data_IF_233822385809
#
_entry.id   IF_233822385809
#
_cell.length_a   1.000
_cell.length_b   1.000
_cell.length_c   1.000
_cell.angle_alpha   90.00
_cell.angle_beta   90.00
_cell.angle_gamma   90.00
#
_symmetry.space_group_name_H-M   'P 1'
#
loop_
_entity.id
_entity.type
_entity.pdbx_description
1 polymer ?
#
# COMPACT_ATOMS: atom_id res chain seq x y z
N UNK A 1 7.88 8.35 5.53
CA UNK A 1 7.22 9.38 5.60
C UNK A 1 6.07 9.18 6.30
N UNK A 2 5.43 10.01 7.71
CA UNK A 2 4.67 9.85 8.38
C UNK A 2 2.89 10.45 7.49
N UNK A 3 1.76 10.19 7.86
CA UNK A 3 0.55 10.36 7.53
C UNK A 3 -0.35 11.10 8.55
N UNK A 4 -0.59 12.49 8.60
CA UNK A 4 -1.50 12.96 9.73
C UNK A 4 -2.61 13.25 9.46
N UNK A 5 -3.56 12.95 9.73
CA UNK A 5 -5.22 12.96 9.69
C UNK A 5 -6.22 13.75 10.83
N UNK A 6 -6.82 14.21 10.82
CA UNK A 6 -8.00 15.03 11.75
C UNK A 6 -8.52 13.44 12.51
N UNK A 7 -8.94 13.83 13.53
CA UNK A 7 -9.98 12.46 14.50
C UNK A 7 -10.82 12.90 15.18
N UNK A 8 -11.47 12.74 15.50
CA UNK A 8 -13.04 13.44 16.12
C UNK A 8 -12.97 12.26 17.43
N UNK A 9 -12.95 12.77 18.67
CA UNK A 9 -13.14 11.65 19.46
C UNK A 9 -13.50 12.47 20.70
N UNK A 10 -14.78 12.12 21.50
CA UNK A 10 -15.49 13.16 22.74
C UNK A 10 -15.98 14.16 22.24
N UNK A 11 -16.13 14.71 20.90
CA UNK A 11 -16.17 15.41 20.67
C UNK A 11 -15.17 17.10 20.79
N UNK A 12 -13.80 16.50 20.60
CA UNK A 12 -12.69 16.90 20.85
C UNK A 12 -11.94 16.50 19.35
N UNK A 13 -11.26 17.73 18.85
CA UNK A 13 -10.53 17.42 17.39
C UNK A 13 -8.92 17.46 17.78
N UNK A 14 -8.50 16.14 17.14
CA UNK A 14 -7.48 15.66 17.46
C UNK A 14 -6.70 15.59 16.15
N UNK A 15 -5.13 15.15 16.31
CA UNK A 15 -4.50 14.85 15.19
C UNK A 15 -4.00 13.56 15.40
N UNK A 16 -4.28 12.35 14.49
CA UNK A 16 -3.40 11.01 13.90
C UNK A 16 -2.46 11.25 13.61
N UNK A 17 -1.34 10.24 14.10
CA UNK A 17 0.00 10.21 13.01
C UNK A 17 -0.51 8.14 13.07
N UNK A 18 -0.29 8.07 11.48
CA UNK A 18 0.29 6.92 11.35
C UNK A 18 1.49 6.77 10.17
N UNK A 19 1.98 5.77 10.20
CA UNK A 19 3.29 5.23 9.30
C UNK A 19 2.44 4.64 8.09
N UNK A 20 2.45 4.81 6.76
CA UNK A 20 1.79 4.25 5.25
C UNK A 20 2.94 3.48 5.14
N UNK A 21 4.38 3.31 5.26
CA UNK A 21 4.99 2.16 4.86
C UNK A 21 5.11 1.45 5.59
N UNK A 22 4.56 1.48 7.31
CA UNK A 22 4.11 0.24 7.78
C UNK A 22 5.35 -0.62 8.28
N UNK A 23 6.47 0.31 9.19
CA UNK A 23 7.51 -0.05 10.32
C UNK A 23 6.72 0.09 11.58
N UNK A 24 5.65 0.60 11.66
CA UNK A 24 4.89 0.53 12.89
C UNK A 24 3.60 0.64 12.55
N UNK A 25 2.44 -0.50 13.29
CA UNK A 25 1.13 -0.65 13.10
C UNK A 25 0.92 0.82 14.28
N UNK A 26 1.23 1.00 14.82
CA UNK A 26 1.20 1.68 16.33
C UNK A 26 0.71 3.29 15.66
N UNK A 27 -0.56 4.05 15.83
CA UNK A 27 -1.06 5.15 15.96
C UNK A 27 -0.95 6.20 17.18
N UNK A 28 -0.36 6.87 17.08
CA UNK A 28 -0.59 8.15 17.51
C UNK A 28 -1.25 9.29 17.57
N UNK A 29 -1.80 9.57 18.81
CA UNK A 29 -3.26 10.77 18.54
C UNK A 29 -2.29 11.76 19.67
N UNK A 30 -2.87 12.93 19.49
CA UNK A 30 -2.87 14.20 20.23
C UNK A 30 -3.50 15.04 19.74
N UNK A 31 -3.54 16.17 20.83
CA UNK A 31 -4.64 17.54 21.05
C UNK A 31 -4.10 18.52 19.81
N UNK A 32 -4.59 18.99 18.99
CA UNK A 32 -3.97 20.17 18.16
C UNK A 32 -2.54 21.00 18.72
N UNK A 33 -2.71 20.88 19.84
CA UNK A 33 -1.71 22.33 20.53
C UNK A 33 -0.79 21.43 20.60
N UNK A 34 -0.24 20.74 20.50
CA UNK A 34 0.98 19.05 20.16
C UNK A 34 1.55 19.07 19.40
N UNK A 35 0.54 19.45 18.12
CA UNK A 35 0.99 19.63 16.78
C UNK A 35 2.37 20.53 16.67
N UNK A 36 2.23 21.77 17.31
CA UNK A 36 3.73 22.42 17.05
C UNK A 36 4.58 22.41 17.81
N UNK A 37 4.48 21.40 19.04
CA UNK A 37 5.67 20.34 19.55
C UNK A 37 6.42 19.79 19.12
N UNK A 38 5.58 18.61 18.18
CA UNK A 38 6.00 17.76 17.46
C UNK A 38 6.68 17.90 16.39
N UNK A 39 6.27 18.89 15.57
CA UNK A 39 6.34 19.68 14.17
C UNK A 39 7.98 20.55 14.67
N UNK A 40 8.58 20.24 15.94
CA UNK A 40 9.68 21.28 16.03
C UNK A 40 10.97 19.74 16.40
N UNK A 41 10.01 18.46 16.21
CA UNK A 41 11.13 17.39 16.50
C UNK A 41 11.78 17.11 14.81
N UNK A 42 12.72 18.03 14.50
CA UNK A 42 13.08 17.83 13.14
C UNK A 42 14.95 17.23 12.95
N UNK A 43 15.45 17.21 14.24
CA UNK A 43 16.93 17.03 14.37
C UNK A 43 17.72 18.25 14.31
N UNK A 44 16.84 19.33 13.84
CA UNK A 44 17.80 20.42 14.32
C UNK A 44 17.86 21.31 15.68
N UNK A 45 16.66 20.86 16.19
CA UNK A 45 16.45 21.60 17.79
C UNK A 45 17.00 20.71 18.81
N UNK A 46 17.14 21.14 19.77
CA UNK A 46 17.97 20.58 21.38
C UNK A 46 16.42 20.67 21.97
N UNK A 47 15.89 19.97 22.86
CA UNK A 47 14.79 20.03 23.89
C UNK A 47 14.63 21.31 24.90
N UNK A 48 15.70 21.93 24.75
CA UNK A 48 16.47 23.34 25.38
C UNK A 48 15.70 24.32 24.76
N UNK A 49 15.53 24.35 23.26
CA UNK A 49 15.30 25.27 22.15
C UNK A 49 14.16 24.36 21.81
N UNK A 50 13.58 23.71 21.78
CA UNK A 50 11.82 23.81 21.02
C UNK A 50 10.91 24.06 22.61
N UNK A 51 11.37 23.70 23.55
CA UNK A 51 11.24 24.56 24.82
C UNK A 51 10.92 26.20 24.63
N UNK A 52 12.17 26.95 24.48
CA UNK A 52 12.25 27.98 24.31
C UNK A 52 11.24 29.15 23.35
N UNK A 53 11.47 27.85 21.90
CA UNK A 53 10.28 28.45 20.57
C UNK A 53 9.42 28.48 21.96
N UNK A 54 8.43 27.52 22.31
CA UNK A 54 6.90 27.40 22.49
C UNK A 54 6.75 28.11 23.77
N UNK A 55 7.72 28.44 24.56
CA UNK A 55 7.42 29.65 26.25
C UNK A 55 7.70 30.95 24.93
N UNK A 56 8.45 30.96 24.21
CA UNK A 56 8.55 32.47 23.46
C UNK A 56 6.67 32.72 22.34
N UNK A 57 5.93 31.46 21.72
CA UNK A 57 5.17 31.65 20.97
C UNK A 57 4.09 31.67 21.96
N UNK A 58 3.40 31.13 22.93
CA UNK A 58 2.55 31.54 23.73
C UNK A 58 2.63 31.39 25.19
N UNK A 59 3.47 31.72 25.72
CA UNK A 59 3.47 32.02 27.12
C UNK A 59 3.95 31.21 28.06
N UNK A 60 3.92 29.71 27.43
CA UNK A 60 4.34 28.82 28.40
C UNK A 60 4.38 27.38 27.73
N UNK A 61 5.43 26.87 28.31
CA UNK A 61 6.14 25.26 27.56
C UNK A 61 5.60 24.34 28.54
N UNK A 62 5.56 23.19 28.13
CA UNK A 62 5.93 22.00 28.61
C UNK A 62 7.32 22.30 29.38
N UNK A 63 7.60 21.16 30.42
CA UNK A 63 9.08 21.15 31.20
C UNK A 63 9.91 20.44 29.84
N UNK A 64 11.07 20.27 29.72
CA UNK A 64 12.51 19.83 28.96
C UNK A 64 11.94 17.87 29.26
N UNK A 65 11.88 17.94 30.75
CA UNK A 65 11.27 16.57 30.98
C UNK A 65 10.08 16.16 30.13
N UNK A 66 9.14 16.59 30.44
CA UNK A 66 8.02 16.58 29.61
C UNK A 66 8.08 16.46 27.87
N UNK A 67 8.89 16.87 27.52
CA UNK A 67 9.04 16.98 26.02
C UNK A 67 10.02 16.10 25.24
N UNK A 68 11.10 15.23 26.64
CA UNK A 68 12.24 14.22 26.25
C UNK A 68 11.27 12.84 27.02
N UNK A 69 10.41 12.59 27.60
CA UNK A 69 9.23 11.87 28.00
C UNK A 69 8.26 11.62 26.76
N UNK A 70 8.09 12.54 25.83
CA UNK A 70 7.57 12.65 24.57
C UNK A 70 7.88 12.14 23.36
N UNK A 71 9.24 12.63 23.30
CA UNK A 71 10.53 12.26 22.05
C UNK A 71 10.91 10.71 22.51
N UNK A 72 10.90 10.02 23.53
CA UNK A 72 11.49 8.60 24.12
C UNK A 72 10.11 7.48 23.54
N UNK A 73 8.98 8.37 23.82
CA UNK A 73 7.30 7.75 23.40
C UNK A 73 7.44 7.49 22.06
N UNK A 74 7.82 8.70 21.27
CA UNK A 74 7.71 8.77 20.17
C UNK A 74 8.41 7.68 19.10
N UNK A 75 10.09 8.05 19.64
CA UNK A 75 10.90 6.81 19.56
C UNK A 75 10.54 5.51 19.57
N UNK A 76 10.52 5.15 20.27
CA UNK A 76 10.12 4.02 20.67
C UNK A 76 8.60 3.68 19.57
N UNK A 77 7.88 4.10 19.80
CA UNK A 77 6.92 3.77 18.69
C UNK A 77 7.29 4.27 17.03
N UNK A 78 8.19 4.39 17.10
CA UNK A 78 8.97 4.24 15.59
C UNK A 78 8.56 5.22 15.15
N UNK A 79 7.95 6.59 15.38
CA UNK A 79 7.52 8.01 14.80
C UNK A 79 8.92 9.08 14.50
N UNK A 80 10.21 8.66 14.54
CA UNK A 80 11.19 9.26 15.13
C UNK A 80 12.20 8.78 14.03
N UNK A 81 12.85 9.90 13.29
CA UNK A 81 14.05 9.25 12.56
C UNK A 81 15.61 9.27 13.18
N UNK A 82 15.68 8.11 14.20
CA UNK A 82 16.51 7.69 14.82
C UNK A 82 17.23 6.67 14.57
N UNK A 83 18.31 5.88 15.48
CA UNK A 83 19.30 4.98 15.45
C UNK A 83 18.03 3.75 15.54
N UNK A 84 17.24 3.56 16.18
CA UNK A 84 16.42 2.59 16.51
C UNK A 84 15.60 2.43 15.53
N UNK A 85 14.87 3.75 15.03
CA UNK A 85 13.64 3.23 14.05
C UNK A 85 14.57 2.64 12.47
N UNK A 86 16.07 2.93 12.10
CA UNK A 86 17.39 2.51 11.44
C UNK A 86 17.22 1.25 11.57
N UNK A 87 17.23 0.86 12.77
CA UNK A 87 16.72 -1.05 13.17
C UNK A 87 16.10 -1.50 12.74
N UNK A 88 14.75 -1.18 12.86
CA UNK A 88 13.63 -1.50 12.79
C UNK A 88 13.62 -1.80 11.75
N UNK A 89 13.88 -0.98 10.60
CA UNK A 89 13.55 -0.69 9.49
C UNK A 89 14.06 -1.78 8.18
N UNK A 90 15.24 -1.71 8.86
CA UNK A 90 16.68 -2.63 8.28
C UNK A 90 16.10 -4.36 8.53
N UNK A 91 15.50 -4.47 9.78
CA UNK A 91 15.05 -5.74 10.17
C UNK A 91 13.96 -6.26 9.36
N UNK A 92 13.14 -5.24 9.33
CA UNK A 92 11.32 -5.31 8.00
C UNK A 92 12.00 -5.99 7.11
N UNK A 93 12.69 -4.47 6.41
CA UNK A 93 13.05 -4.96 4.80
C UNK A 93 14.10 -6.21 4.59
N UNK A 94 14.79 -6.92 5.65
CA UNK A 94 15.44 -7.90 5.70
C UNK A 94 14.53 -8.96 5.89
N UNK A 95 13.50 -9.40 6.76
CA UNK A 95 12.69 -9.92 6.85
C UNK A 95 11.88 -10.27 5.23
N UNK A 96 11.81 -9.25 4.70
CA UNK A 96 10.47 -9.36 3.67
C UNK A 96 11.71 -9.53 2.22
N UNK A 97 12.68 -9.16 2.37
CA UNK A 97 13.62 -9.99 1.34
C UNK A 97 14.08 -11.26 1.15
N UNK A 98 14.29 -12.06 2.69
CA UNK A 98 14.45 -13.28 2.91
C UNK A 98 13.19 -14.03 2.20
N UNK A 99 11.97 -12.88 2.16
CA UNK A 99 10.78 -13.96 1.85
C UNK A 99 10.53 -14.69 0.21
N UNK A 100 10.20 -15.95 0.49
CA UNK A 100 10.76 -16.56 -1.45
C UNK A 100 9.40 -15.61 -2.06
N UNK A 101 7.85 -14.98 -0.99
CA UNK A 101 6.86 -14.32 -1.77
C UNK A 101 6.75 -12.73 -1.00
N UNK A 102 5.61 -12.24 -2.17
CA UNK A 102 5.28 -11.31 -1.33
C UNK A 102 3.85 -11.31 -0.82
N UNK A 103 3.66 -11.51 0.53
CA UNK A 103 2.43 -11.96 1.36
C UNK A 103 1.65 -11.17 0.88
N UNK A 104 0.46 -11.66 1.09
CA UNK A 104 -0.56 -10.84 0.77
C UNK A 104 -1.18 -10.25 2.05
N UNK A 105 -0.63 -9.00 1.53
CA UNK A 105 -0.72 -7.87 3.05
C UNK A 105 -1.99 -7.12 3.36
N UNK A 106 -2.61 -6.80 2.49
CA UNK A 106 -3.55 -6.66 2.57
C UNK A 106 -5.60 -7.47 2.73
N UNK A 107 -4.98 -8.84 2.60
CA UNK A 107 -6.24 -9.83 2.98
C UNK A 107 -6.50 -9.54 4.13
N UNK A 108 -8.17 -9.72 4.73
CA UNK A 108 -9.28 -9.04 5.52
C UNK A 108 -9.40 -7.75 5.77
N UNK A 109 -8.31 -6.95 4.86
CA UNK A 109 -8.71 -5.61 5.19
C UNK A 109 -9.34 -4.83 3.68
N UNK A 110 -8.41 -4.94 2.76
CA UNK A 110 -8.89 -4.53 1.66
C UNK A 110 -9.57 -5.04 0.93
N UNK A 111 -9.71 -6.41 1.13
CA UNK A 111 -10.70 -7.55 0.60
C UNK A 111 -10.74 -8.81 1.38
N UNK A 112 -11.81 -9.65 0.90
CA UNK A 112 -11.61 -10.92 2.06
C UNK A 112 -10.75 -11.43 2.06
N UNK A 113 -10.01 -12.10 3.32
CA UNK A 113 -9.17 -12.73 3.73
C UNK A 113 -8.57 -14.33 3.46
N UNK A 114 -10.21 -14.85 3.10
CA UNK A 114 -9.99 -16.48 2.98
C UNK A 114 -10.57 -17.04 1.54
N UNK A 115 -10.38 -17.92 0.75
CA UNK A 115 -10.36 -18.28 -0.25
C UNK A 115 -11.71 -18.04 -0.84
N UNK A 116 -12.52 -19.17 -0.74
CA UNK A 116 -13.88 -19.12 -1.05
C UNK A 116 -14.70 -17.28 -0.43
N UNK A 117 -14.19 -16.88 0.63
CA UNK A 117 -15.29 -15.65 1.21
C UNK A 117 -14.41 -14.32 0.04
N UNK A 118 -13.33 -14.64 -0.57
CA UNK A 118 -13.07 -13.45 -1.64
C UNK A 118 -13.18 -14.03 -3.13
N UNK A 119 -13.69 -15.37 -3.51
CA UNK A 119 -14.23 -15.58 -4.75
C UNK A 119 -15.67 -14.67 -4.71
N UNK A 120 -16.46 -15.08 -3.93
CA UNK A 120 -18.07 -14.97 -3.72
C UNK A 120 -17.59 -13.37 -3.72
N UNK A 121 -16.86 -12.20 -3.19
CA UNK A 121 -16.75 -11.31 -3.26
C UNK A 121 -16.44 -10.82 -4.96
N UNK A 122 -15.58 -11.23 -5.27
CA UNK A 122 -15.13 -10.66 -7.05
C UNK A 122 -16.47 -11.30 -7.59
N UNK A 123 -16.70 -12.40 -7.91
CA UNK A 123 -17.96 -12.87 -8.19
C UNK A 123 -19.55 -11.81 -8.11
N UNK A 124 -19.26 -11.34 -7.03
CA UNK A 124 -20.19 -10.08 -6.62
C UNK A 124 -20.09 -8.90 -7.59
N UNK A 125 -18.85 -8.24 -8.11
CA UNK A 125 -18.78 -7.22 -8.83
C UNK A 125 -19.34 -7.27 -10.54
N UNK A 126 -19.79 -8.38 -10.67
CA UNK A 126 -20.31 -8.71 -11.88
C UNK A 126 -21.72 -8.56 -12.10
N UNK A 127 -22.77 -8.77 -10.58
CA UNK A 127 -23.71 -9.06 -10.98
C UNK A 127 -24.77 -7.71 -10.61
N UNK A 128 -23.86 -6.99 -9.58
CA UNK A 128 -24.45 -5.26 -8.92
C UNK A 128 -25.92 -5.05 -10.63
N UNK A 129 -26.60 -4.35 -10.03
CA UNK A 129 -26.99 -3.24 -11.16
C UNK A 129 -26.71 -2.33 -12.27
N UNK A 130 -25.84 -1.95 -11.81
CA UNK A 130 -24.37 -1.26 -11.90
C UNK A 130 -23.66 -2.15 -12.64
N UNK A 131 -23.56 -3.15 -12.53
CA UNK A 131 -22.28 -4.48 -13.06
C UNK A 131 -22.65 -4.74 -14.05
N UNK A 132 -21.18 -5.22 -15.05
CA UNK A 132 -21.12 -5.74 -16.44
C UNK A 132 -22.01 -6.72 -16.86
N UNK A 133 -22.91 -7.46 -15.90
CA UNK A 133 -23.14 -8.87 -15.99
C UNK A 133 -22.25 -10.23 -15.59
N UNK A 134 -22.43 -11.84 -15.31
CA UNK A 134 -21.60 -12.87 -15.19
C UNK A 134 -20.80 -12.93 -16.24
N UNK A 135 -19.63 -13.36 -16.27
CA UNK A 135 -18.84 -13.50 -17.36
C UNK A 135 -18.85 -14.79 -18.28
N UNK A 136 -19.68 -14.41 -19.13
CA UNK A 136 -20.80 -15.95 -19.92
C UNK A 136 -22.03 -15.48 -20.68
N UNK A 137 -22.19 -15.07 -21.94
CA UNK A 137 -23.48 -14.34 -22.56
C UNK A 137 -23.38 -13.69 -23.89
N UNK A 138 -22.12 -13.18 -23.71
CA UNK A 138 -21.85 -13.02 -25.82
C UNK A 138 -20.36 -13.28 -25.89
N UNK A 139 -20.15 -13.64 -27.12
CA UNK A 139 -18.69 -13.19 -28.02
C UNK A 139 -18.87 -11.45 -28.13
N UNK A 140 -17.71 -11.48 -27.46
CA UNK A 140 -17.11 -9.64 -28.16
C UNK A 140 -17.99 -9.65 -29.43
N UNK A 141 -18.60 -8.50 -29.51
CA UNK A 141 -19.23 -8.18 -30.78
C UNK A 141 -18.46 -8.23 -31.92
N UNK A 142 -18.94 -9.11 -32.80
CA UNK A 142 -17.73 -9.18 -34.25
C UNK A 142 -16.87 -7.81 -34.65
N UNK A 143 -15.90 -7.72 -34.28
CA UNK A 143 -15.23 -6.30 -34.81
C UNK A 143 -14.53 -5.67 -33.83
N UNK A 144 -14.79 -5.59 -32.51
CA UNK A 144 -14.09 -4.97 -31.43
C UNK A 144 -12.51 -5.39 -31.39
N UNK A 145 -11.59 -3.87 -31.32
CA UNK A 145 -10.20 -4.56 -31.40
C UNK A 145 -9.73 -5.00 -30.11
N UNK A 146 -8.56 -5.79 -30.33
CA UNK A 146 -8.05 -6.55 -29.24
C UNK A 146 -7.42 -5.77 -28.21
N UNK A 147 -7.52 -6.23 -26.80
CA UNK A 147 -7.67 -4.93 -25.75
C UNK A 147 -5.84 -4.92 -25.46
N UNK A 148 -5.50 -3.89 -25.58
CA UNK A 148 -3.97 -3.61 -25.40
C UNK A 148 -3.35 -3.15 -23.85
N UNK A 149 -4.60 -1.84 -23.33
CA UNK A 149 -4.46 -1.73 -21.78
C UNK A 149 -5.67 -1.84 -21.23
N UNK A 150 -5.44 -1.96 -19.74
CA UNK A 150 -6.80 -1.81 -19.15
C UNK A 150 -6.01 -0.52 -17.54
N UNK A 151 -7.00 0.22 -17.42
CA UNK A 151 -7.46 1.23 -16.09
C UNK A 151 -8.10 0.16 -15.30
N UNK A 152 -7.48 0.39 -14.52
CA UNK A 152 -8.35 -0.32 -13.20
C UNK A 152 -8.33 0.42 -11.91
N UNK A 153 -9.49 1.00 -10.81
CA UNK A 153 -9.34 1.12 -9.54
C UNK A 153 -8.14 -0.28 -8.73
N UNK A 154 -7.74 0.81 -7.77
CA UNK A 154 -6.81 0.27 -6.71
C UNK A 154 -7.28 0.57 -5.47
N UNK A 155 -8.75 0.72 -5.25
CA UNK A 155 -9.52 0.89 -4.21
C UNK A 155 -9.64 -0.16 -3.48
N UNK A 156 -9.74 -0.50 -2.15
CA UNK A 156 -10.22 -1.44 -1.34
C UNK A 156 -11.41 -2.09 -2.50
N UNK A 157 -11.90 -3.33 -2.13
CA UNK A 157 -12.82 -3.91 -2.99
C UNK A 157 -14.39 -3.95 -2.61
N UNK A 158 -14.58 -3.45 -1.33
CA UNK A 158 -15.91 -2.86 -0.69
C UNK A 158 -16.13 -1.76 -1.24
N UNK A 159 -15.62 -0.86 -2.05
CA UNK A 159 -15.59 0.67 -2.28
C UNK A 159 -15.62 0.39 -4.03
N UNK A 160 -14.92 -0.17 -4.68
CA UNK A 160 -14.79 -0.45 -5.68
C UNK A 160 -15.46 -1.50 -6.24
N UNK A 161 -16.01 -2.29 -6.11
CA UNK A 161 -16.62 -3.93 -6.89
C UNK A 161 -16.51 -3.61 -8.69
N UNK A 162 -17.74 -2.78 -8.23
CA UNK A 162 -18.61 -3.03 -9.49
C UNK A 162 -17.32 -2.09 -10.68
N UNK A 163 -16.58 -1.45 -10.42
CA UNK A 163 -15.88 -1.05 -11.30
C UNK A 163 -14.65 -2.27 -11.63
N UNK A 164 -14.19 -2.68 -11.12
CA UNK A 164 -13.26 -3.93 -11.35
C UNK A 164 -13.80 -4.94 -11.80
N UNK A 165 -15.07 -5.29 -11.90
CA UNK A 165 -16.32 -6.13 -12.84
C UNK A 165 -15.93 -5.79 -13.97
N UNK A 166 -16.47 -4.28 -14.49
CA UNK A 166 -16.87 -3.92 -15.87
C UNK A 166 -15.34 -3.85 -16.59
N UNK A 167 -13.95 -3.86 -15.63
CA UNK A 167 -12.66 -3.97 -15.91
C UNK A 167 -12.06 -5.44 -16.43
N UNK A 168 -12.48 -6.22 -15.66
CA UNK A 168 -11.88 -7.21 -15.97
C UNK A 168 -13.10 -7.94 -16.67
N UNK A 169 -14.30 -7.56 -16.83
CA UNK A 169 -15.14 -8.26 -17.92
C UNK A 169 -14.66 -7.93 -19.54
N UNK A 170 -14.12 -6.43 -19.81
CA UNK A 170 -13.02 -6.16 -20.73
C UNK A 170 -12.08 -7.14 -20.90
N UNK A 171 -11.33 -7.42 -19.84
CA UNK A 171 -10.02 -8.28 -20.31
C UNK A 171 -10.30 -9.89 -20.60
N UNK A 172 -11.56 -10.31 -19.94
CA UNK A 172 -12.08 -11.41 -20.34
C UNK A 172 -12.36 -11.72 -21.89
N UNK A 173 -13.46 -10.56 -22.30
CA UNK A 173 -13.86 -10.78 -23.65
C UNK A 173 -13.04 -10.93 -24.27
N UNK A 174 -11.85 -9.52 -24.63
CA UNK A 174 -10.90 -9.06 -25.41
C UNK A 174 -9.57 -9.25 -25.63
N UNK A 175 -8.77 -10.12 -24.32
CA UNK A 175 -7.74 -10.22 -24.24
C UNK A 175 -6.97 -11.64 -24.18
N UNK A 176 -6.55 -12.21 -25.20
CA UNK A 176 -5.57 -13.70 -25.07
C UNK A 176 -4.73 -13.73 -24.35
N UNK A 177 -4.07 -12.38 -23.56
CA UNK A 177 -2.80 -12.07 -22.96
C UNK A 177 -2.40 -13.27 -21.77
N UNK A 178 -1.24 -13.80 -21.95
CA UNK A 178 -0.44 -14.61 -21.11
C UNK A 178 0.48 -13.95 -19.95
N UNK A 179 1.17 -12.88 -20.74
CA UNK A 179 2.09 -12.04 -19.23
C UNK A 179 0.62 -10.60 -19.06
N UNK A 180 0.70 -10.31 -18.02
CA UNK A 180 0.78 -9.20 -17.79
C UNK A 180 1.75 -7.89 -17.29
N UNK A 181 1.88 -7.01 -17.59
CA UNK A 181 2.16 -5.96 -17.00
C UNK A 181 1.67 -4.80 -15.83
N UNK A 182 1.63 -4.72 -14.97
CA UNK A 182 1.18 -4.18 -13.66
C UNK A 182 1.66 -2.63 -13.68
N UNK A 183 1.07 -1.45 -13.51
CA UNK A 183 1.76 -0.66 -13.04
C UNK A 183 0.98 0.30 -12.30
N UNK A 184 1.47 0.13 -10.69
CA UNK A 184 1.18 0.54 -9.93
C UNK A 184 1.57 1.83 -9.02
N UNK A 185 0.89 2.93 -8.63
CA UNK A 185 1.61 3.90 -7.24
C UNK A 185 2.64 3.04 -6.20
N UNK A 186 3.14 4.25 -5.95
CA UNK A 186 3.82 3.77 -4.45
C UNK A 186 3.26 4.94 -3.37
N UNK A 187 2.51 4.76 -2.55
CA UNK A 187 1.54 5.75 -1.36
C UNK A 187 2.81 6.24 -0.83
N UNK A 188 3.76 5.19 0.08
CA UNK A 188 4.43 5.83 0.95
C UNK A 188 6.14 6.54 0.12
N UNK A 189 5.96 6.12 -0.90
CA UNK A 189 7.80 6.86 -1.61
C UNK A 189 8.30 5.77 -1.56
N UNK A 190 9.07 6.20 -2.60
CA UNK A 190 10.50 5.47 -3.00
C UNK A 190 11.37 5.78 -3.47
N UNK A 191 12.54 5.50 -3.07
CA UNK A 191 13.99 6.44 -3.59
C UNK A 191 13.92 6.22 -5.70
N UNK A 192 13.75 5.26 -5.78
CA UNK A 192 13.24 5.64 -7.31
C UNK A 192 12.66 5.72 -7.87
N UNK A 193 12.60 5.90 -9.26
CA UNK A 193 11.31 6.24 -9.91
C UNK A 193 10.75 5.18 -9.86
N UNK A 194 11.34 3.75 -10.37
CA UNK A 194 10.39 2.57 -10.75
C UNK A 194 11.16 1.51 -9.20
N UNK A 195 10.64 0.57 -9.06
CA UNK A 195 10.60 -1.01 -8.43
C UNK A 195 9.95 -1.78 -9.01
N UNK A 196 10.70 -3.03 -8.87
CA UNK A 196 9.80 -4.51 -9.11
C UNK A 196 10.07 -5.48 -8.39
N UNK A 197 9.93 -6.34 -8.32
CA UNK A 197 10.14 -7.70 -7.20
C UNK A 197 9.88 -8.64 -8.05
N UNK A 198 10.69 -9.70 -7.89
CA UNK A 198 10.80 -10.71 -8.25
C UNK A 198 10.37 -11.87 -7.22
N UNK A 199 9.54 -11.63 -6.52
CA UNK A 199 8.72 -12.43 -5.50
C UNK A 199 6.88 -12.82 -6.05
N UNK A 200 6.77 -13.99 -6.18
CA UNK A 200 5.60 -14.19 -6.30
C UNK A 200 4.51 -13.47 -5.68
N UNK A 201 3.25 -12.82 -6.32
CA UNK A 201 2.32 -11.86 -4.99
C UNK A 201 1.67 -13.07 -4.69
N UNK A 202 1.64 -13.45 -3.13
CA UNK A 202 0.73 -13.92 -2.48
C UNK A 202 -0.68 -13.77 -2.18
N UNK A 203 -1.76 -14.69 -2.45
CA UNK A 203 -3.12 -14.54 -2.68
C UNK A 203 -4.14 -15.22 -1.76
N UNK A 204 -5.23 -14.90 -1.31
CA UNK A 204 -6.18 -16.31 -0.53
C UNK A 204 -6.65 -17.39 -1.99
N UNK A 205 -6.18 -17.00 -3.04
CA UNK A 205 -6.35 -18.09 -4.28
C UNK A 205 -5.27 -18.13 -4.57
N UNK A 206 -4.02 -18.34 -4.23
CA UNK A 206 -2.91 -18.82 -4.43
C UNK A 206 -1.91 -17.96 -4.75
N UNK A 207 -0.74 -18.11 -5.12
CA UNK A 207 0.02 -17.08 -5.60
C UNK A 207 0.29 -16.65 -7.16
N UNK A 208 0.48 -15.52 -7.36
CA UNK A 208 0.66 -14.77 -8.68
C UNK A 208 1.95 -14.96 -9.11
N UNK A 209 2.60 -15.53 -9.73
CA UNK A 209 4.04 -16.06 -10.29
C UNK A 209 4.33 -14.84 -11.02
N UNK A 210 5.93 -14.42 -11.36
CA UNK A 210 6.53 -12.96 -12.20
C UNK A 210 7.04 -13.57 -13.55
N UNK A 211 7.00 -13.24 -14.05
CA UNK A 211 7.64 -13.36 -15.42
C UNK A 211 9.29 -13.19 -15.62
N UNK A 212 10.15 -14.30 -14.91
CA UNK A 212 11.69 -14.06 -15.01
C UNK A 212 12.04 -13.07 -15.97
N UNK A 213 11.83 -13.93 -17.11
CA UNK A 213 13.04 -13.76 -18.65
C UNK A 213 12.17 -12.30 -19.00
N UNK A 214 11.07 -11.89 -19.23
CA UNK A 214 10.83 -10.78 -19.02
C UNK A 214 10.98 -9.27 -18.29
N UNK A 215 11.58 -9.83 -17.08
CA UNK A 215 11.73 -9.28 -15.96
C UNK A 215 13.14 -8.75 -16.30
N UNK A 216 14.39 -9.60 -16.45
CA UNK A 216 15.86 -9.59 -17.62
C UNK A 216 15.60 -8.86 -18.48
N UNK A 217 14.95 -9.16 -19.23
CA UNK A 217 14.68 -8.60 -20.65
C UNK A 217 14.04 -6.93 -20.65
N UNK A 218 13.83 -6.90 -19.63
CA UNK A 218 13.36 -5.49 -18.66
C UNK A 218 14.69 -4.59 -18.47
N UNK A 219 14.79 -5.03 -17.53
CA UNK A 219 16.71 -4.64 -16.69
C UNK A 219 17.70 -4.36 -17.23
N UNK A 220 17.98 -5.01 -18.56
CA UNK A 220 18.62 -5.06 -19.66
C UNK A 220 18.44 -3.38 -19.74
N UNK A 221 17.06 -3.20 -20.52
CA UNK A 221 16.96 -2.14 -21.20
C UNK A 221 17.13 -0.84 -20.40
N UNK A 222 16.28 -0.97 -18.94
CA UNK A 222 15.92 -0.12 -18.16
C UNK A 222 17.30 0.72 -17.81
N UNK A 223 18.31 -0.28 -17.55
CA UNK A 223 20.16 0.19 -17.21
C UNK A 223 20.13 0.53 -15.46
N UNK A 224 19.48 0.78 -14.74
CA UNK A 224 19.19 0.69 -13.37
C UNK A 224 18.49 -0.66 -12.63
N UNK A 225 19.15 -1.12 -11.72
CA UNK A 225 18.74 -1.44 -10.51
C UNK A 225 17.10 -1.86 -10.29
N UNK A 226 15.96 -2.45 -10.71
CA UNK A 226 14.87 -2.40 -10.37
C UNK A 226 14.47 -2.85 -9.21
N UNK A 227 15.41 -3.44 -8.34
CA UNK A 227 15.19 -4.31 -6.84
C UNK A 227 15.64 -3.40 -5.89
N UNK A 228 16.15 -2.39 -5.95
CA UNK A 228 16.87 -1.28 -4.89
C UNK A 228 15.97 -0.85 -4.32
N UNK A 229 14.62 -0.73 -4.57
CA UNK A 229 13.72 -0.07 -4.07
C UNK A 229 12.53 -1.39 -3.71
N UNK A 230 12.76 -2.70 -4.03
CA UNK A 230 11.81 -3.94 -4.18
C UNK A 230 11.10 -3.82 -2.40
N UNK A 231 11.71 -3.07 -1.29
CA UNK A 231 10.79 -3.25 0.23
C UNK A 231 9.61 -2.27 -0.03
N UNK A 232 9.24 -1.39 -0.84
CA UNK A 232 8.41 -0.57 -1.16
C UNK A 232 7.06 -1.65 -1.78
N UNK A 233 7.35 -2.37 -2.18
CA UNK A 233 6.25 -3.84 -2.43
C UNK A 233 5.74 -4.28 -1.28
N UNK A 234 5.80 -4.02 0.02
CA UNK A 234 5.80 -5.15 1.31
C UNK A 234 4.29 -4.83 1.49
N UNK A 235 4.06 -3.33 1.86
CA UNK A 235 2.52 -2.66 2.27
C UNK A 235 2.28 -1.98 1.21
N UNK A 236 2.52 -1.74 -0.21
CA UNK A 236 1.96 -1.34 -1.03
C UNK A 236 0.66 -2.15 -1.69
N UNK A 237 -0.70 -1.48 -1.80
CA UNK A 237 -1.66 -2.36 -2.15
C UNK A 237 -1.64 -2.06 -3.62
N UNK A 238 -1.53 -1.66 -4.16
CA UNK A 238 -2.42 -1.24 -5.81
C UNK A 238 -1.84 -2.15 -6.71
N UNK A 239 -0.71 -3.06 -6.56
CA UNK A 239 -0.66 -3.96 -7.57
C UNK A 239 -1.15 -5.19 -7.28
N UNK A 240 -1.52 -5.00 -5.47
CA UNK A 240 -2.19 -6.62 -4.60
C UNK A 240 -3.30 -7.02 -5.07
N UNK A 241 -3.91 -5.51 -5.38
CA UNK A 241 -5.38 -5.78 -5.94
C UNK A 241 -5.65 -6.24 -7.47
N UNK A 242 -4.81 -6.10 -8.33
CA UNK A 242 -4.71 -6.28 -9.70
C UNK A 242 -4.37 -8.36 -9.51
N UNK A 243 -3.31 -7.72 -8.85
CA UNK A 243 -2.80 -9.63 -8.86
C UNK A 243 -4.32 -10.42 -8.14
N UNK A 244 -4.41 -10.00 -7.39
CA UNK A 244 -5.68 -10.86 -6.29
C UNK A 244 -6.89 -11.21 -8.12
N UNK A 245 -7.35 -10.13 -8.61
CA UNK A 245 -8.42 -10.18 -9.74
C UNK A 245 -7.95 -10.50 -10.99
N UNK A 246 -6.87 -10.69 -11.09
CA UNK A 246 -5.87 -11.89 -12.33
C UNK A 246 -6.15 -13.40 -11.72
N UNK A 247 -5.49 -13.17 -10.56
CA UNK A 247 -6.00 -14.79 -9.83
C UNK A 247 -6.88 -15.59 -9.77
N UNK A 248 -8.39 -14.56 -9.34
CA UNK A 248 -9.63 -14.85 -9.65
C UNK A 248 -10.20 -15.03 -10.78
N UNK A 249 -10.35 -14.22 -12.13
CA UNK A 249 -10.80 -14.43 -13.04
C UNK A 249 -10.38 -15.00 -13.89
N UNK A 250 -8.54 -15.05 -13.88
CA UNK A 250 -7.80 -15.78 -15.17
C UNK A 250 -7.62 -17.31 -14.67
N UNK A 251 -7.83 -17.82 -13.40
CA UNK A 251 -7.85 -19.24 -12.36
C UNK A 251 -6.34 -20.02 -12.85
N UNK A 252 -6.58 -21.23 -12.96
CA UNK A 252 -5.71 -21.88 -13.42
C UNK A 252 -5.87 -22.20 -15.03
N UNK A 253 -6.50 -21.36 -15.78
CA UNK A 253 -6.72 -21.40 -17.03
C UNK A 253 -5.46 -20.69 -17.82
N UNK A 254 -4.74 -20.21 -16.99
CA UNK A 254 -3.27 -19.11 -17.62
C UNK A 254 -2.77 -19.27 -16.59
N UNK A 255 -1.74 -20.45 -16.21
CA UNK A 255 -0.37 -20.13 -15.19
C UNK A 255 0.15 -19.25 -15.23
#
# INVERSE_FOLDING_TARGET
MLEAFPVEQDGERLVALRDPAGFTDQIVVFALPLLDLVSLFDGEHSIGEIQAVLQERYGQAPTMEQIGELVERLDEAGFLDSERFEERRRTIEEAFRASPVRPAAHAGGAYAGEGPALAAQIEAFFTPPEGPGAPGGLPAGVGSPPLRGLIAPHIDFHRGGSVYGWAYRALLERSDADLFVILGTCHAGMGDPFAATLKPYDTPLGAVPVDRDFYEALSRRYGADLLSSEAAHRSEHSIELQAVMLRHVLGARRP
#
